data_IF_930456739558
#
_entry.id   IF_930456739558
#
_cell.length_a   1.000
_cell.length_b   1.000
_cell.length_c   1.000
_cell.angle_alpha   90.00
_cell.angle_beta   90.00
_cell.angle_gamma   90.00
#
_symmetry.space_group_name_H-M   'P 1'
#
loop_
_entity.id
_entity.type
_entity.pdbx_description
1 polymer ?
#
# COMPACT_ATOMS: atom_id res chain seq x y z
N UNK A 1 4.20 3.75 -25.07
CA UNK A 1 3.05 3.54 -26.38
C UNK A 1 2.76 2.06 -26.34
N UNK A 2 2.45 1.21 -26.20
CA UNK A 2 2.29 0.16 -26.70
C UNK A 2 1.45 -0.11 -28.19
N UNK A 3 2.64 -0.27 -28.77
CA UNK A 3 1.76 -0.23 -29.89
C UNK A 3 1.18 -1.71 -30.19
N UNK A 4 0.06 -1.35 -31.28
CA UNK A 4 -1.17 -2.42 -31.29
C UNK A 4 -1.61 -2.55 -32.72
N UNK A 5 -0.76 -1.95 -33.75
CA UNK A 5 -1.11 -2.38 -35.18
C UNK A 5 -0.85 -3.68 -35.53
N UNK A 6 -0.33 -4.61 -35.57
CA UNK A 6 0.00 -5.73 -35.45
C UNK A 6 -0.43 -6.95 -34.94
N UNK A 7 -1.34 -6.39 -34.06
CA UNK A 7 -2.61 -6.79 -32.99
C UNK A 7 -3.42 -7.86 -33.70
N UNK A 8 -4.07 -8.84 -33.53
CA UNK A 8 -5.14 -9.55 -34.75
C UNK A 8 -6.29 -9.49 -33.37
N UNK A 9 -5.76 -10.12 -31.96
CA UNK A 9 -7.14 -10.02 -31.17
C UNK A 9 -6.76 -9.65 -30.18
N UNK A 10 -7.52 -8.58 -29.07
CA UNK A 10 -7.54 -8.22 -27.83
C UNK A 10 -8.35 -8.74 -27.19
N UNK A 11 -7.54 -9.94 -26.12
CA UNK A 11 -8.09 -10.52 -25.14
C UNK A 11 -8.34 -9.98 -23.51
N UNK A 12 -9.55 -8.83 -22.85
CA UNK A 12 -9.54 -8.57 -21.99
C UNK A 12 -10.36 -9.74 -20.93
N UNK A 13 -9.40 -9.45 -19.72
CA UNK A 13 -9.46 -10.76 -18.94
C UNK A 13 -10.61 -9.79 -17.40
N UNK A 14 -12.00 -10.42 -17.68
CA UNK A 14 -12.25 -9.53 -15.79
C UNK A 14 -11.95 -11.14 -14.92
N UNK A 15 -10.60 -10.54 -13.93
CA UNK A 15 -10.18 -11.90 -13.32
C UNK A 15 -10.83 -12.52 -11.85
N UNK A 16 -11.07 -13.28 -11.98
CA UNK A 16 -12.02 -13.79 -10.58
C UNK A 16 -11.47 -15.27 -10.17
N UNK A 17 -11.21 -15.67 -8.80
CA UNK A 17 -10.79 -16.53 -7.81
C UNK A 17 -10.50 -17.71 -8.39
N UNK A 18 -12.10 -18.23 -9.38
CA UNK A 18 -12.47 -19.31 -9.76
C UNK A 18 -12.80 -19.47 -11.02
N UNK A 19 -12.99 -18.57 -11.67
CA UNK A 19 -12.96 -18.25 -13.53
C UNK A 19 -13.05 -16.74 -13.12
N UNK A 20 -12.49 -16.51 -14.58
CA UNK A 20 -12.37 -15.32 -15.26
C UNK A 20 -13.82 -15.16 -15.82
N UNK A 21 -13.78 -13.75 -16.59
CA UNK A 21 -14.62 -13.61 -17.68
C UNK A 21 -13.59 -12.84 -18.44
N UNK A 22 -13.63 -13.81 -20.25
CA UNK A 22 -12.69 -13.79 -21.10
C UNK A 22 -13.61 -12.77 -22.67
N UNK A 23 -13.16 -12.10 -22.75
CA UNK A 23 -13.65 -11.55 -23.73
C UNK A 23 -12.56 -10.74 -24.73
N UNK A 24 -12.63 -11.44 -26.75
CA UNK A 24 -11.79 -11.25 -27.46
C UNK A 24 -12.21 -10.34 -28.33
N UNK A 25 -11.93 -9.02 -28.49
CA UNK A 25 -12.09 -8.86 -29.87
C UNK A 25 -11.11 -8.28 -31.10
N UNK A 26 -11.43 -8.50 -32.21
CA UNK A 26 -10.72 -7.71 -33.28
C UNK A 26 -10.75 -6.34 -33.24
N UNK A 27 -9.55 -6.62 -34.19
CA UNK A 27 -9.58 -4.86 -34.43
C UNK A 27 -10.46 -4.01 -35.52
N UNK A 28 -11.23 -4.95 -36.28
CA UNK A 28 -12.29 -4.18 -36.41
C UNK A 28 -13.93 -4.13 -34.98
N UNK A 29 -13.34 -4.26 -34.26
CA UNK A 29 -14.36 -4.34 -33.00
C UNK A 29 -15.57 -5.20 -32.80
N UNK A 30 -14.98 -6.61 -33.96
CA UNK A 30 -16.06 -7.98 -33.46
C UNK A 30 -15.01 -8.49 -32.32
N UNK A 31 -16.56 -9.17 -31.80
CA UNK A 31 -16.28 -10.24 -30.40
C UNK A 31 -15.99 -11.58 -31.49
N UNK A 32 -14.67 -11.71 -30.97
CA UNK A 32 -13.83 -13.35 -31.33
C UNK A 32 -13.91 -14.05 -30.66
N UNK A 33 -14.66 -13.71 -29.07
CA UNK A 33 -14.18 -14.72 -27.81
C UNK A 33 -14.99 -13.97 -26.97
N UNK A 34 -16.03 -14.32 -26.05
CA UNK A 34 -16.70 -13.73 -25.42
C UNK A 34 -17.16 -15.01 -24.43
N UNK A 35 -16.56 -15.78 -23.27
CA UNK A 35 -16.84 -16.89 -22.11
C UNK A 35 -16.60 -16.79 -20.67
N UNK A 36 -16.64 -17.00 -19.97
CA UNK A 36 -16.22 -18.14 -18.84
C UNK A 36 -14.99 -18.74 -19.17
N UNK A 37 -14.29 -18.32 -18.31
CA UNK A 37 -12.29 -18.69 -18.36
C UNK A 37 -12.34 -19.21 -17.27
N UNK A 38 -12.46 -20.75 -16.48
CA UNK A 38 -12.00 -21.48 -15.25
C UNK A 38 -10.12 -20.47 -15.71
N UNK A 39 -9.67 -19.98 -14.06
CA UNK A 39 -8.23 -20.05 -13.39
C UNK A 39 -7.40 -21.35 -13.42
N UNK A 40 -7.17 -21.43 -14.89
CA UNK A 40 -6.21 -22.66 -14.43
C UNK A 40 -5.32 -22.86 -16.24
N UNK A 41 -4.44 -23.08 -16.03
CA UNK A 41 -3.66 -22.87 -16.81
C UNK A 41 -3.65 -23.74 -18.08
N UNK A 42 -4.45 -25.00 -17.95
CA UNK A 42 -4.74 -26.04 -19.61
C UNK A 42 -5.31 -24.77 -19.88
N UNK A 43 -6.26 -24.33 -18.78
CA UNK A 43 -7.72 -24.17 -19.89
C UNK A 43 -7.07 -22.24 -20.36
N UNK A 44 -6.39 -21.52 -19.88
CA UNK A 44 -6.35 -20.36 -20.30
C UNK A 44 -5.17 -20.56 -21.72
N UNK A 45 -4.41 -21.78 -21.26
CA UNK A 45 -3.56 -22.23 -22.84
C UNK A 45 -4.56 -22.39 -24.49
N UNK A 46 -5.34 -23.41 -23.81
CA UNK A 46 -6.55 -23.69 -24.71
C UNK A 46 -6.89 -22.45 -25.33
N UNK A 47 -7.41 -21.51 -24.49
CA UNK A 47 -7.79 -20.40 -25.34
C UNK A 47 -6.87 -19.67 -25.75
N UNK A 48 -5.87 -19.54 -25.34
CA UNK A 48 -4.66 -18.45 -26.12
C UNK A 48 -4.11 -19.32 -27.25
N UNK A 49 -3.95 -20.06 -27.33
CA UNK A 49 -3.67 -21.08 -28.37
C UNK A 49 -4.87 -21.30 -29.75
N UNK A 50 -6.01 -21.40 -29.40
CA UNK A 50 -7.22 -20.62 -30.49
C UNK A 50 -7.08 -19.85 -31.32
N UNK A 51 -6.59 -18.43 -29.76
CA UNK A 51 -7.12 -17.23 -30.92
C UNK A 51 -5.84 -16.92 -31.74
N UNK A 52 -4.96 -17.22 -30.74
CA UNK A 52 -3.44 -17.33 -31.99
C UNK A 52 -3.43 -17.75 -33.44
N UNK A 53 -3.93 -19.05 -33.37
CA UNK A 53 -4.35 -19.62 -34.63
C UNK A 53 -4.69 -18.88 -35.21
N UNK A 54 -6.12 -18.35 -35.05
CA UNK A 54 -7.28 -17.73 -35.59
C UNK A 54 -6.66 -15.92 -36.27
N UNK A 55 -6.42 -15.69 -35.40
CA UNK A 55 -5.76 -13.86 -35.15
C UNK A 55 -4.42 -13.92 -35.37
N UNK A 56 -3.58 -14.83 -35.23
CA UNK A 56 -1.94 -14.38 -35.06
C UNK A 56 -1.55 -13.50 -34.09
N UNK A 57 -1.29 -12.34 -33.60
CA UNK A 57 -1.14 -11.80 -32.79
C UNK A 57 -1.68 -11.52 -31.66
N UNK A 58 -1.40 -11.98 -30.23
CA UNK A 58 -2.83 -11.83 -29.26
C UNK A 58 -2.36 -10.84 -27.91
N UNK A 59 -2.77 -10.02 -27.90
CA UNK A 59 -2.88 -8.75 -27.04
C UNK A 59 -3.37 -9.16 -25.55
N UNK A 60 -3.20 -9.83 -24.47
CA UNK A 60 -3.60 -10.01 -23.36
C UNK A 60 -3.88 -9.08 -22.11
N UNK A 61 -5.04 -8.74 -21.16
CA UNK A 61 -5.22 -7.49 -21.03
C UNK A 61 -6.19 -7.82 -19.52
N UNK A 62 -5.51 -7.22 -18.35
CA UNK A 62 -6.03 -7.90 -17.10
C UNK A 62 -5.82 -6.20 -16.52
N UNK A 63 -6.96 -6.05 -15.55
CA UNK A 63 -7.01 -4.84 -14.82
C UNK A 63 -6.31 -5.06 -13.08
N UNK A 64 -6.12 -6.12 -12.65
CA UNK A 64 -4.98 -6.75 -11.79
C UNK A 64 -4.05 -7.63 -11.97
N UNK A 65 -3.05 -7.11 -12.37
CA UNK A 65 -2.01 -7.77 -12.85
C UNK A 65 -1.03 -8.42 -11.52
N UNK A 66 -1.00 -8.10 -10.54
CA UNK A 66 -0.15 -9.10 -9.28
C UNK A 66 -1.18 -9.54 -8.86
N UNK A 67 -1.92 -10.16 -8.74
CA UNK A 67 -3.51 -10.63 -8.26
C UNK A 67 -3.50 -11.58 -9.06
N UNK A 68 -4.74 -12.06 -8.91
CA UNK A 68 -5.87 -12.71 -9.83
C UNK A 68 -5.12 -12.90 -11.38
N UNK A 69 -4.72 -11.66 -11.94
CA UNK A 69 -4.36 -11.87 -12.74
C UNK A 69 -3.09 -12.33 -13.46
N UNK A 70 -2.17 -12.62 -12.71
CA UNK A 70 -0.59 -13.29 -12.28
C UNK A 70 -0.84 -14.17 -13.10
N UNK A 71 -1.70 -15.39 -12.64
CA UNK A 71 -1.00 -16.37 -14.38
C UNK A 71 -1.83 -16.05 -15.33
N UNK A 72 -2.73 -15.63 -15.68
CA UNK A 72 -3.45 -15.28 -17.13
C UNK A 72 -1.96 -14.87 -18.08
N UNK A 73 -1.44 -13.80 -16.92
CA UNK A 73 -0.22 -12.95 -17.83
C UNK A 73 0.69 -13.78 -17.84
N UNK A 74 1.27 -14.79 -17.06
CA UNK A 74 2.17 -15.39 -17.00
C UNK A 74 2.30 -16.64 -18.10
N UNK A 75 1.16 -17.19 -18.24
CA UNK A 75 0.79 -17.90 -19.52
C UNK A 75 0.63 -17.94 -20.71
N UNK A 76 0.34 -16.59 -20.64
CA UNK A 76 0.55 -15.37 -21.95
C UNK A 76 1.61 -15.33 -22.30
N UNK A 77 2.38 -14.94 -21.54
CA UNK A 77 4.41 -14.72 -21.64
C UNK A 77 4.42 -15.92 -22.52
N UNK A 78 4.43 -16.92 -21.71
CA UNK A 78 4.90 -18.12 -21.89
C UNK A 78 4.47 -18.82 -23.38
N UNK A 79 3.34 -18.54 -23.53
CA UNK A 79 3.01 -18.63 -24.95
C UNK A 79 3.07 -17.79 -26.18
N UNK A 80 3.90 -16.75 -25.53
CA UNK A 80 4.51 -15.77 -26.46
C UNK A 80 3.09 -14.70 -27.21
N UNK A 81 2.59 -14.29 -26.30
CA UNK A 81 1.56 -13.59 -26.47
C UNK A 81 2.37 -12.23 -25.69
N UNK A 82 1.01 -10.85 -26.56
CA UNK A 82 1.82 -9.65 -25.39
C UNK A 82 0.58 -9.79 -24.49
N UNK A 83 1.17 -9.05 -23.51
CA UNK A 83 0.77 -8.77 -22.72
C UNK A 83 1.13 -7.17 -22.00
N UNK A 84 -0.76 -6.89 -21.49
CA UNK A 84 -0.80 -5.52 -20.86
C UNK A 84 -1.94 -5.68 -19.34
N UNK A 85 -1.92 -4.17 -18.91
CA UNK A 85 -2.47 -4.02 -17.65
C UNK A 85 -3.08 -3.06 -17.91
N UNK A 86 -4.47 -2.89 -18.22
CA UNK A 86 -5.58 -1.52 -18.10
C UNK A 86 -5.61 -1.16 -16.59
N UNK A 87 -5.08 0.13 -16.19
CA UNK A 87 -5.21 -0.09 -14.45
C UNK A 87 -6.63 0.19 -14.06
N UNK A 88 -7.41 -0.57 -13.47
CA UNK A 88 -8.66 -0.68 -12.38
C UNK A 88 -9.54 0.71 -12.28
N UNK A 89 -8.94 1.72 -11.80
CA UNK A 89 -8.99 2.98 -11.63
C UNK A 89 -9.75 3.76 -13.51
N UNK A 90 -8.91 3.14 -14.42
CA UNK A 90 -9.13 4.19 -15.69
C UNK A 90 -10.34 2.96 -16.27
N UNK A 91 -10.36 1.98 -15.87
CA UNK A 91 -10.93 0.76 -16.24
C UNK A 91 -12.67 1.06 -15.99
N UNK A 92 -12.87 1.45 -14.72
CA UNK A 92 -13.96 2.82 -14.34
C UNK A 92 -14.44 3.41 -14.92
N UNK A 93 -13.27 4.52 -15.42
CA UNK A 93 -13.77 5.46 -15.99
C UNK A 93 -13.91 5.37 -17.63
N UNK A 94 -13.46 4.27 -17.96
CA UNK A 94 -14.06 4.18 -19.50
C UNK A 94 -15.19 3.09 -19.48
N UNK A 95 -15.45 2.75 -18.68
CA UNK A 95 -17.12 1.63 -18.55
C UNK A 95 -17.85 3.00 -18.32
N UNK A 96 -17.77 4.32 -17.77
CA UNK A 96 -18.87 4.95 -18.01
C UNK A 96 -19.21 5.14 -19.41
N UNK A 97 -18.67 5.44 -20.01
CA UNK A 97 -18.40 5.28 -21.46
C UNK A 97 -19.58 4.05 -22.32
N UNK A 98 -20.08 2.91 -21.72
CA UNK A 98 -20.70 2.53 -22.65
C UNK A 98 -22.03 1.77 -22.12
N UNK A 99 -22.72 1.13 -22.33
CA UNK A 99 -24.45 1.25 -22.16
C UNK A 99 -25.09 0.10 -21.11
N UNK A 100 -25.56 0.72 -20.54
CA UNK A 100 -25.87 -0.20 -19.09
C UNK A 100 -25.21 -0.20 -17.88
N UNK A 101 -26.00 0.36 -17.07
CA UNK A 101 -25.41 0.49 -15.45
C UNK A 101 -25.28 -0.91 -14.82
N UNK A 102 -25.57 -1.79 -14.93
CA UNK A 102 -25.11 -3.39 -14.34
C UNK A 102 -23.70 -3.68 -14.50
N UNK A 103 -22.91 -3.77 -13.15
CA UNK A 103 -21.75 -4.13 -13.48
C UNK A 103 -21.74 -5.74 -13.43
N UNK A 104 -21.33 -6.38 -14.90
CA UNK A 104 -21.09 -7.66 -14.79
C UNK A 104 -20.15 -8.18 -15.88
N UNK A 105 -19.29 -9.15 -15.14
CA UNK A 105 -17.67 -10.02 -15.57
C UNK A 105 -17.72 -9.59 -17.05
N UNK A 106 -18.85 -10.15 -17.94
CA UNK A 106 -18.91 -9.97 -19.11
C UNK A 106 -18.49 -8.57 -19.92
N UNK A 107 -19.36 -7.76 -19.01
CA UNK A 107 -19.19 -5.95 -19.72
C UNK A 107 -17.76 -5.28 -19.24
N UNK A 108 -17.31 -5.77 -17.87
CA UNK A 108 -16.31 -5.07 -17.40
C UNK A 108 -14.94 -6.34 -18.42
N UNK A 109 -14.89 -7.23 -18.89
CA UNK A 109 -13.94 -8.00 -19.93
C UNK A 109 -13.57 -7.31 -21.07
N UNK A 110 -15.20 -7.15 -21.48
CA UNK A 110 -15.43 -6.55 -22.98
C UNK A 110 -14.74 -4.61 -22.96
N UNK A 111 -14.88 -3.95 -21.97
CA UNK A 111 -14.40 -2.65 -21.26
C UNK A 111 -13.50 -2.73 -21.61
N UNK A 112 -12.49 -3.99 -20.80
CA UNK A 112 -10.96 -3.90 -21.22
C UNK A 112 -10.66 -3.94 -22.14
N UNK A 113 -11.34 -4.95 -22.68
CA UNK A 113 -10.67 -5.65 -24.49
C UNK A 113 -10.50 -4.35 -25.05
N UNK A 114 -12.13 -3.71 -25.43
CA UNK A 114 -12.55 -2.88 -26.39
C UNK A 114 -11.59 -1.43 -26.22
N UNK A 115 -10.93 -1.37 -24.86
CA UNK A 115 -10.22 0.03 -24.30
C UNK A 115 -8.86 -0.41 -24.81
N UNK A 116 -8.54 -1.30 -24.83
CA UNK A 116 -6.94 -1.68 -25.00
C UNK A 116 -7.07 -1.56 -26.78
N UNK A 117 -7.99 -1.90 -27.91
CA UNK A 117 -8.17 -1.48 -29.15
C UNK A 117 -8.30 -0.28 -29.54
N UNK A 118 -9.37 0.30 -28.42
CA UNK A 118 -9.41 1.61 -29.34
C UNK A 118 -8.54 3.40 -28.04
N UNK A 119 -8.20 2.60 -27.01
CA UNK A 119 -7.73 3.63 -26.47
C UNK A 119 -6.33 3.19 -25.89
N UNK A 120 -5.60 2.68 -26.90
CA UNK A 120 -4.18 1.88 -26.51
C UNK A 120 -3.15 2.66 -25.48
N UNK A 121 -3.28 4.19 -25.66
CA UNK A 121 -2.29 5.39 -24.34
C UNK A 121 -3.23 5.10 -23.06
N UNK A 122 -3.85 4.11 -23.32
CA UNK A 122 -4.42 3.63 -21.62
C UNK A 122 -3.81 2.62 -21.21
N UNK A 123 -3.31 2.16 -21.70
CA UNK A 123 -2.26 0.72 -21.54
C UNK A 123 -1.41 0.95 -20.41
N UNK A 124 -0.69 -0.02 -20.14
CA UNK A 124 0.09 -0.09 -18.95
C UNK A 124 0.88 -1.62 -19.20
N UNK A 125 2.62 -1.17 -19.44
CA UNK A 125 3.63 -2.16 -20.11
C UNK A 125 3.61 -3.27 -18.92
N UNK A 126 4.23 -4.27 -18.71
CA UNK A 126 4.54 -5.33 -17.97
C UNK A 126 5.43 -6.28 -18.45
N UNK A 127 6.90 -5.46 -18.04
CA UNK A 127 8.37 -5.83 -18.31
C UNK A 127 8.91 -7.02 -17.34
N UNK A 128 10.25 -7.95 -17.93
CA UNK A 128 10.68 -8.60 -17.40
C UNK A 128 11.35 -8.03 -15.92
N UNK A 129 11.51 -7.14 -16.13
CA UNK A 129 12.28 -6.14 -14.58
C UNK A 129 10.56 -6.22 -13.19
N UNK A 130 9.67 -6.16 -13.72
CA UNK A 130 8.36 -7.21 -13.05
C UNK A 130 8.54 -8.08 -12.14
N UNK A 131 9.47 -9.49 -12.06
CA UNK A 131 9.61 -10.24 -11.45
C UNK A 131 10.32 -9.67 -10.22
N UNK A 132 11.28 -8.83 -10.16
CA UNK A 132 11.84 -7.86 -8.97
C UNK A 132 10.55 -7.38 -8.43
N UNK A 133 10.01 -6.89 -9.23
CA UNK A 133 8.63 -5.41 -8.79
C UNK A 133 7.62 -6.78 -8.25
N UNK A 134 6.84 -7.64 -8.58
CA UNK A 134 5.83 -8.59 -8.22
C UNK A 134 6.02 -8.94 -7.32
N UNK A 135 7.96 -9.98 -7.18
CA UNK A 135 7.96 -10.65 -5.54
C UNK A 135 7.98 -9.72 -4.83
N UNK A 136 8.19 -7.53 -4.79
CA UNK A 136 8.31 -6.92 -3.55
C UNK A 136 6.61 -6.55 -3.30
N UNK A 137 5.91 -6.32 -5.01
CA UNK A 137 4.35 -6.24 -4.56
C UNK A 137 3.56 -7.66 -3.84
N UNK A 138 4.17 -8.86 -4.26
CA UNK A 138 3.66 -9.69 -2.68
C UNK A 138 4.21 -9.31 -1.30
N UNK A 139 5.49 -8.93 -1.40
CA UNK A 139 5.83 -9.04 0.15
C UNK A 139 5.50 -7.84 0.75
N UNK A 140 5.02 -6.62 0.27
CA UNK A 140 4.59 -5.50 1.08
C UNK A 140 3.41 -5.96 0.77
N UNK A 141 2.69 -6.15 0.50
CA UNK A 141 1.48 -6.73 0.71
C UNK A 141 0.99 -6.88 1.63
N UNK A 142 2.06 -8.64 2.28
CA UNK A 142 1.78 -9.26 3.33
C UNK A 142 2.49 -8.59 4.33
N UNK A 143 3.28 -7.29 3.95
CA UNK A 143 3.82 -6.91 5.16
C UNK A 143 2.67 -5.66 5.55
N UNK A 144 1.77 -5.17 4.94
CA UNK A 144 0.28 -4.19 5.07
C UNK A 144 -0.42 -4.76 5.62
N UNK A 145 -0.61 -6.32 5.61
CA UNK A 145 -1.86 -7.09 6.16
C UNK A 145 -1.36 -7.20 7.82
N UNK A 146 0.02 -7.93 7.92
CA UNK A 146 0.73 -7.54 9.16
C UNK A 146 0.57 -6.61 9.72
N UNK A 147 0.89 -5.31 9.48
CA UNK A 147 0.95 -4.01 9.73
C UNK A 147 -0.40 -3.65 10.55
N UNK A 148 -1.79 -3.84 9.33
CA UNK A 148 -2.90 -4.16 10.29
C UNK A 148 -3.50 -4.66 11.06
N UNK A 149 -2.68 -6.09 10.87
CA UNK A 149 -3.06 -7.22 12.44
C UNK A 149 -2.78 -6.05 13.77
N UNK A 150 -0.85 -5.88 13.53
CA UNK A 150 -0.66 -5.40 14.98
C UNK A 150 -0.94 -4.05 15.51
N UNK A 151 -2.20 -3.33 14.56
CA UNK A 151 -2.61 -2.11 15.01
C UNK A 151 -4.08 -3.34 15.50
N UNK A 152 -4.22 -4.12 15.04
CA UNK A 152 -5.71 -4.62 15.88
C UNK A 152 -5.48 -5.56 16.81
N UNK A 153 -4.58 -6.09 17.23
CA UNK A 153 -3.93 -6.91 18.50
C UNK A 153 -3.99 -5.43 19.45
N UNK A 154 -2.49 -4.47 18.94
CA UNK A 154 -2.59 -3.31 19.98
C UNK A 154 -3.86 -2.79 20.47
N UNK A 155 -5.26 -2.33 19.72
CA UNK A 155 -5.96 -1.50 19.87
C UNK A 155 -6.65 -2.87 21.16
N UNK A 156 -7.05 -4.03 21.07
CA UNK A 156 -7.70 -4.88 21.55
C UNK A 156 -6.99 -5.21 22.84
N UNK A 157 -5.43 -5.23 22.81
CA UNK A 157 -4.60 -5.34 24.02
C UNK A 157 -5.19 -3.77 25.11
N UNK A 158 -4.96 -3.23 24.75
CA UNK A 158 -5.47 -1.29 25.30
C UNK A 158 -6.94 -0.84 25.57
N UNK A 159 -7.85 -1.68 24.89
CA UNK A 159 -9.14 -1.97 25.14
C UNK A 159 -9.40 -2.76 26.11
N UNK A 160 -8.41 -4.34 26.54
CA UNK A 160 -8.91 -4.97 27.68
C UNK A 160 -8.16 -4.60 28.91
N UNK A 161 -7.23 -3.49 28.86
CA UNK A 161 -5.93 -2.76 30.01
C UNK A 161 -7.36 -1.60 30.04
N UNK A 162 -7.57 -0.75 28.91
CA UNK A 162 -8.58 0.60 29.59
C UNK A 162 -10.00 -0.22 30.82
N UNK A 163 -10.59 -1.53 30.08
CA UNK A 163 -11.65 -2.38 30.65
C UNK A 163 -11.17 -2.95 32.33
N UNK A 164 -10.09 -3.40 32.32
CA UNK A 164 -9.69 -3.62 33.89
C UNK A 164 -8.69 -2.64 34.71
N UNK A 165 -8.27 -1.94 33.99
CA UNK A 165 -7.46 -0.81 34.33
C UNK A 165 -7.24 0.48 34.00
N UNK A 166 -7.79 1.14 33.62
CA UNK A 166 -7.52 2.36 32.82
C UNK A 166 -6.65 3.32 33.28
N UNK A 167 -5.72 3.07 34.39
CA UNK A 167 -4.73 3.96 35.30
C UNK A 167 -3.18 3.12 34.49
N UNK A 168 -3.46 1.61 34.50
CA UNK A 168 -2.38 1.34 33.50
C UNK A 168 -2.20 1.33 32.42
N UNK A 169 -3.48 1.35 32.03
CA UNK A 169 -3.37 1.88 30.37
C UNK A 169 -3.04 2.83 30.17
N UNK A 170 -3.15 3.77 30.94
CA UNK A 170 -1.87 5.24 30.05
C UNK A 170 -0.66 4.96 30.66
N UNK A 171 -0.12 4.00 31.43
CA UNK A 171 1.46 4.27 31.50
C UNK A 171 1.76 3.27 30.35
N UNK A 172 1.30 2.10 30.54
CA UNK A 172 1.90 1.21 28.99
C UNK A 172 1.37 1.14 27.93
N UNK A 173 0.14 1.73 27.49
CA UNK A 173 -0.74 1.48 26.58
C UNK A 173 -0.48 2.36 25.31
N UNK A 174 0.21 3.55 25.79
CA UNK A 174 1.01 4.56 24.57
C UNK A 174 2.38 3.44 23.95
N UNK A 175 2.83 2.45 24.68
CA UNK A 175 4.04 1.75 24.63
C UNK A 175 3.45 0.58 24.17
N UNK A 176 2.56 -0.27 23.84
CA UNK A 176 1.89 -1.66 23.88
C UNK A 176 2.71 -2.67 22.92
N UNK A 177 3.13 -2.13 21.92
CA UNK A 177 4.39 -2.91 20.76
C UNK A 177 5.68 -2.84 21.32
N UNK A 178 5.79 -2.11 22.54
CA UNK A 178 7.62 -2.09 22.89
C UNK A 178 7.87 -3.28 23.66
N UNK A 179 9.01 -3.79 22.87
CA UNK A 179 9.30 -5.63 23.43
C UNK A 179 9.27 -5.35 24.78
N UNK A 180 9.57 -4.59 25.77
CA UNK A 180 9.78 -4.88 27.25
C UNK A 180 7.88 -4.84 27.71
N UNK A 181 7.24 -4.19 27.22
CA UNK A 181 6.55 -4.00 27.27
C UNK A 181 5.67 -5.20 27.33
N UNK A 182 5.68 -6.06 25.98
CA UNK A 182 5.34 -6.88 25.44
C UNK A 182 6.01 -8.33 26.54
N UNK A 183 7.08 -8.22 26.28
CA UNK A 183 7.43 -9.27 27.53
C UNK A 183 6.68 -9.27 29.21
N UNK A 184 6.71 -8.08 29.69
CA UNK A 184 5.62 -7.73 30.91
C UNK A 184 4.45 -8.41 30.42
N UNK A 185 3.31 -8.14 29.64
CA UNK A 185 2.38 -8.42 29.41
C UNK A 185 1.91 -10.25 29.03
N UNK A 186 3.08 -10.67 28.32
CA UNK A 186 3.07 -11.89 28.00
C UNK A 186 3.54 -12.86 29.95
N UNK A 187 4.08 -12.11 30.27
CA UNK A 187 4.28 -12.76 31.76
C UNK A 187 3.37 -12.76 32.94
N UNK A 188 2.66 -11.07 32.89
CA UNK A 188 1.36 -10.66 33.73
C UNK A 188 0.74 -10.17 32.75
N UNK A 189 -0.31 -11.15 32.81
CA UNK A 189 -1.56 -10.63 32.15
C UNK A 189 -2.50 -10.26 32.79
N UNK A 190 -2.51 -10.12 34.35
CA UNK A 190 -2.98 -8.95 35.19
C UNK A 190 -2.87 -8.00 36.52
N UNK A 191 -2.93 -6.77 36.74
CA UNK A 191 -2.94 -6.11 37.76
C UNK A 191 -2.17 -7.00 38.89
N UNK A 192 -3.01 -8.06 39.38
CA UNK A 192 -2.63 -8.73 40.54
C UNK A 192 -1.55 -9.09 40.21
N UNK A 193 -0.89 -9.97 38.83
CA UNK A 193 -0.17 -10.57 39.06
C UNK A 193 1.12 -9.67 38.77
N UNK A 194 1.02 -8.66 38.39
CA UNK A 194 1.73 -7.87 38.22
C UNK A 194 2.00 -6.67 39.39
N UNK A 195 1.36 -6.93 40.45
CA UNK A 195 1.71 -6.12 42.09
C UNK A 195 2.37 -7.55 42.30
N UNK A 196 2.01 -8.87 42.56
CA UNK A 196 2.75 -9.62 42.88
C UNK A 196 4.14 -10.20 42.81
N UNK A 197 4.56 -9.98 41.10
CA UNK A 197 5.70 -9.93 40.89
C UNK A 197 6.34 -8.89 41.57
N UNK A 198 6.12 -7.53 41.84
CA UNK A 198 7.23 -6.56 42.50
C UNK A 198 7.76 -6.27 41.94
N UNK A 199 8.24 -4.48 42.33
CA UNK A 199 9.08 -3.42 41.68
C UNK A 199 10.25 -4.26 40.41
N UNK A 200 11.25 -5.25 41.95
CA UNK A 200 12.58 -5.90 41.55
C UNK A 200 12.75 -6.66 40.27
N UNK A 201 11.77 -7.62 40.23
CA UNK A 201 10.99 -8.63 39.54
C UNK A 201 10.94 -8.13 37.82
N UNK A 202 9.96 -6.88 38.23
CA UNK A 202 9.86 -6.28 37.07
C UNK A 202 10.77 -5.34 36.30
N UNK A 203 11.95 -4.65 36.88
CA UNK A 203 12.66 -4.17 36.85
C UNK A 203 13.95 -5.14 35.77
N UNK A 204 14.14 -6.39 36.52
CA UNK A 204 14.99 -7.35 36.08
C UNK A 204 14.30 -7.61 34.68
N UNK A 205 13.33 -7.82 34.49
CA UNK A 205 12.60 -8.06 33.18
C UNK A 205 12.76 -7.27 32.67
N UNK A 206 12.44 -5.92 32.28
CA UNK A 206 12.14 -4.90 31.47
C UNK A 206 13.92 -4.35 31.13
N UNK A 207 14.44 -4.62 31.99
CA UNK A 207 16.00 -3.79 31.29
C UNK A 207 16.98 -4.22 30.34
N UNK A 208 17.03 -5.31 30.08
CA UNK A 208 17.17 -6.24 28.86
C UNK A 208 17.09 -5.79 27.89
N UNK A 209 15.37 -5.44 28.03
CA UNK A 209 14.97 -4.26 25.96
C UNK A 209 14.38 -2.66 26.46
N UNK A 210 15.01 -2.59 27.71
CA UNK A 210 14.55 -1.26 27.89
C UNK A 210 15.55 -0.59 28.63
N UNK A 211 16.99 -0.71 28.48
CA UNK A 211 17.77 -0.22 30.04
C UNK A 211 17.88 1.45 30.52
N UNK A 212 17.41 2.27 29.34
CA UNK A 212 17.30 3.18 29.89
C UNK A 212 15.74 3.74 30.70
N UNK A 213 14.60 3.03 30.73
CA UNK A 213 13.43 3.52 30.81
C UNK A 213 12.67 2.57 32.08
N UNK A 214 13.60 1.41 32.21
CA UNK A 214 12.86 0.40 32.87
C UNK A 214 12.57 0.89 34.10
N UNK A 215 13.72 1.12 34.89
CA UNK A 215 13.17 1.55 36.34
C UNK A 215 11.88 2.71 36.80
N UNK A 216 12.22 3.89 35.87
CA UNK A 216 10.81 4.72 35.81
C UNK A 216 9.77 3.99 35.10
N UNK A 217 9.84 3.04 34.37
CA UNK A 217 8.44 2.60 33.61
C UNK A 217 7.60 1.77 34.98
N UNK A 218 8.85 0.86 35.67
CA UNK A 218 8.01 0.63 36.64
C UNK A 218 7.36 1.10 37.99
N UNK A 219 8.07 2.38 37.99
CA UNK A 219 7.59 2.88 39.43
C UNK A 219 6.65 3.68 38.57
N UNK A 220 6.53 4.03 37.52
CA UNK A 220 4.61 4.28 36.50
C UNK A 220 3.93 3.27 36.78
N UNK A 221 4.11 2.33 36.78
CA UNK A 221 2.81 1.01 36.71
C UNK A 221 2.95 0.70 37.99
N UNK A 222 3.56 0.80 39.18
CA UNK A 222 3.45 0.55 40.96
C UNK A 222 2.48 1.93 40.98
N UNK A 223 2.52 3.07 40.87
CA UNK A 223 2.10 4.43 40.93
C UNK A 223 0.50 4.46 40.57
N UNK A 224 0.57 4.06 39.09
CA UNK A 224 -1.19 3.09 38.62
C UNK A 224 -1.67 2.21 38.98
N UNK A 225 -1.10 1.37 39.47
CA UNK A 225 -1.60 0.14 40.11
C UNK A 225 -2.04 0.71 42.01
N UNK A 226 -1.68 1.50 42.05
CA UNK A 226 -1.90 2.14 43.28
C UNK A 226 -3.01 3.28 43.44
N UNK A 227 -3.29 3.79 42.48
CA UNK A 227 -4.46 4.28 41.93
C UNK A 227 -5.68 3.97 41.81
N UNK A 228 -5.85 3.07 41.76
CA UNK A 228 -7.18 1.85 40.98
C UNK A 228 -7.31 1.25 42.51
N UNK A 229 -8.26 1.05 43.80
CA UNK A 229 -8.26 0.74 44.70
C UNK A 229 -9.34 -0.21 44.18
N UNK A 230 -10.57 -0.17 43.92
CA UNK A 230 -11.42 -1.14 43.09
C UNK A 230 -11.21 -2.50 42.01
N UNK A 231 -11.39 -3.29 42.23
CA UNK A 231 -10.99 -4.51 41.05
C UNK A 231 -12.55 -4.34 40.53
N UNK A 232 -12.57 -4.24 39.18
CA UNK A 232 -13.44 -4.55 37.81
C UNK A 232 -13.45 -5.88 38.05
N UNK A 233 -14.92 -6.48 37.98
CA UNK A 233 -15.13 -8.16 38.13
C UNK A 233 -15.00 -8.49 36.50
N UNK A 234 -14.66 -9.97 36.50
CA UNK A 234 -13.80 -10.45 35.35
C UNK A 234 -12.63 -10.19 35.45
N UNK A 235 -11.72 -9.49 36.10
CA UNK A 235 -10.10 -8.72 35.75
C UNK A 235 -9.49 -10.44 35.64
N UNK A 236 -9.52 -11.08 36.30
CA UNK A 236 -8.93 -12.26 36.54
C UNK A 236 -8.47 -13.13 35.41
N UNK A 237 -9.89 -12.87 34.41
CA UNK A 237 -9.79 -13.66 32.91
C UNK A 237 -8.62 -12.90 32.06
N UNK A 238 -8.01 -11.75 32.54
CA UNK A 238 -7.34 -10.56 32.05
C UNK A 238 -5.82 -11.78 31.64
N UNK A 239 -5.38 -12.47 32.84
CA UNK A 239 -4.72 -13.05 33.08
C UNK A 239 -4.46 -14.38 31.98
N UNK A 240 -5.64 -14.88 31.21
CA UNK A 240 -5.45 -15.86 30.18
C UNK A 240 -5.27 -15.29 29.22
N UNK A 241 -6.35 -14.49 28.70
CA UNK A 241 -6.37 -13.57 27.20
C UNK A 241 -5.00 -12.10 26.81
N UNK A 242 -4.68 -11.53 28.19
CA UNK A 242 -3.67 -10.34 27.96
C UNK A 242 -2.42 -11.25 27.08
N UNK A 243 -1.80 -12.35 28.26
CA UNK A 243 -0.43 -12.94 27.63
C UNK A 243 -0.43 -13.39 26.06
N UNK A 244 -1.56 -14.57 26.11
CA UNK A 244 -2.17 -14.33 24.61
C UNK A 244 -2.06 -13.48 23.61
N UNK A 245 -2.07 -11.93 23.68
CA UNK A 245 -2.66 -11.43 22.79
C UNK A 245 -1.26 -10.71 22.37
N UNK A 246 -0.59 -10.27 23.21
CA UNK A 246 0.63 -9.71 23.72
C UNK A 246 1.66 -10.98 22.97
N UNK A 247 1.68 -12.09 23.26
CA UNK A 247 2.36 -13.13 22.33
C UNK A 247 2.44 -13.26 21.07
N UNK A 248 1.10 -13.18 20.78
CA UNK A 248 0.24 -13.11 18.68
C UNK A 248 0.59 -11.59 18.75
N UNK A 249 0.76 -10.47 19.09
CA UNK A 249 1.39 -9.03 18.91
C UNK A 249 2.98 -8.96 18.30
N UNK A 250 3.78 -9.93 19.48
CA UNK A 250 5.08 -10.00 19.22
C UNK A 250 5.28 -10.99 18.29
N UNK A 251 4.88 -11.80 17.55
CA UNK A 251 4.78 -12.94 16.88
C UNK A 251 5.11 -12.17 15.48
N UNK A 252 3.63 -11.16 15.31
CA UNK A 252 3.35 -10.60 14.17
C UNK A 252 4.61 -9.23 14.21
N UNK A 253 4.91 -8.82 14.96
CA UNK A 253 6.38 -8.07 14.78
C UNK A 253 7.33 -8.04 14.67
N UNK A 254 7.62 -9.22 15.02
CA UNK A 254 8.84 -10.09 15.07
C UNK A 254 8.75 -10.87 13.11
N UNK A 255 7.91 -11.20 12.42
CA UNK A 255 7.76 -11.52 10.92
C UNK A 255 7.49 -10.27 10.52
N UNK A 256 6.98 -9.26 10.68
CA UNK A 256 7.40 -7.78 10.05
C UNK A 256 9.04 -7.04 10.20
N UNK A 257 9.67 -7.42 11.23
CA UNK A 257 10.77 -7.37 11.06
C UNK A 257 11.61 -8.42 10.25
N UNK A 258 11.79 -9.17 9.94
CA UNK A 258 12.08 -10.43 9.01
C UNK A 258 11.34 -9.74 7.34
N UNK A 259 10.15 -9.56 7.54
CA UNK A 259 10.17 -9.17 5.91
C UNK A 259 10.54 -7.45 5.28
N UNK A 260 10.96 -7.02 6.73
CA UNK A 260 11.44 -5.75 6.17
C UNK A 260 12.66 -5.98 5.86
N UNK A 261 14.01 -6.93 5.82
CA UNK A 261 14.94 -7.43 5.78
C UNK A 261 15.28 -7.68 4.15
N UNK A 262 14.00 -8.44 3.67
CA UNK A 262 13.62 -9.14 2.28
C UNK A 262 13.14 -7.84 1.30
N UNK A 263 12.39 -7.03 1.84
CA UNK A 263 11.93 -5.74 1.33
C UNK A 263 13.28 -4.72 1.24
N UNK A 264 14.29 -4.87 2.00
CA UNK A 264 15.52 -4.27 1.05
C UNK A 264 15.94 -4.69 0.54
N UNK A 265 16.70 -5.74 0.69
CA UNK A 265 17.60 -6.91 -0.30
C UNK A 265 16.89 -6.82 -1.68
N UNK A 266 15.54 -6.86 -1.79
CA UNK A 266 14.69 -6.98 -2.97
C UNK A 266 14.60 -5.16 -3.82
N UNK A 267 14.77 -4.74 -3.23
CA UNK A 267 14.49 -3.25 -3.35
C UNK A 267 16.14 -2.53 -3.76
N UNK A 268 17.21 -3.06 -2.85
CA UNK A 268 18.45 -2.60 -3.21
C UNK A 268 19.04 -3.53 -4.72
N UNK A 269 18.54 -4.66 -5.26
CA UNK A 269 18.56 -4.96 -6.36
C UNK A 269 17.81 -4.79 -7.41
N UNK A 270 16.77 -3.61 -7.05
CA UNK A 270 16.26 -2.72 -8.55
C UNK A 270 17.22 -1.76 -8.84
N UNK A 271 17.21 -1.19 -10.17
CA UNK A 271 18.34 -0.21 -10.75
C UNK A 271 17.45 0.93 -10.01
N UNK A 272 16.17 1.17 -10.06
CA UNK A 272 15.85 2.39 -9.57
C UNK A 272 16.05 2.71 -7.93
N UNK A 273 16.51 1.86 -7.13
CA UNK A 273 16.34 2.01 -5.87
C UNK A 273 17.65 3.27 -5.81
N UNK A 274 18.78 3.24 -5.69
CA UNK A 274 19.42 4.60 -5.64
C UNK A 274 18.85 5.67 -5.83
N UNK A 275 17.81 6.00 -7.13
CA UNK A 275 17.31 6.82 -7.35
C UNK A 275 16.08 6.96 -6.30
N UNK A 276 15.31 6.50 -5.70
CA UNK A 276 14.61 6.39 -4.91
C UNK A 276 14.84 6.73 -3.19
N UNK A 277 16.00 6.33 -2.92
CA UNK A 277 16.43 6.50 -1.83
C UNK A 277 17.78 7.81 -1.59
N UNK A 278 17.57 8.47 -2.51
CA UNK A 278 18.16 9.66 -2.35
C UNK A 278 17.13 10.62 -2.16
N UNK A 279 16.34 10.70 -1.87
CA UNK A 279 15.36 11.60 -1.52
C UNK A 279 15.51 11.52 -0.35
N UNK A 280 15.52 12.81 0.29
CA UNK A 280 15.10 12.97 2.01
C UNK A 280 13.86 12.09 2.26
N UNK A 281 13.73 11.36 3.12
CA UNK A 281 12.46 10.97 3.52
C UNK A 281 11.57 9.53 2.74
N UNK A 282 13.01 9.39 1.82
CA UNK A 282 12.07 7.90 1.56
C UNK A 282 13.27 7.07 1.84
N UNK A 283 12.42 5.85 2.57
CA UNK A 283 13.09 5.83 3.48
C UNK A 283 13.18 3.79 2.62
N UNK A 284 13.14 2.29 2.41
CA UNK A 284 13.00 1.13 2.07
C UNK A 284 11.45 1.14 2.10
N UNK A 285 10.83 1.02 3.02
CA UNK A 285 9.45 0.35 2.59
C UNK A 285 8.55 1.45 1.59
N UNK A 286 9.20 2.82 2.20
CA UNK A 286 8.58 3.89 1.26
C UNK A 286 8.46 3.66 -0.29
N UNK A 287 10.17 3.48 -0.26
CA UNK A 287 11.06 3.47 -2.15
C UNK A 287 10.12 2.27 -2.19
N UNK A 288 10.08 0.74 -1.80
CA UNK A 288 9.63 -0.04 -2.37
C UNK A 288 8.51 -0.28 -2.94
N UNK A 289 7.15 0.66 -1.77
CA UNK A 289 5.68 1.27 -2.18
C UNK A 289 5.66 1.84 -3.29
N UNK A 290 6.51 2.85 -3.30
CA UNK A 290 6.66 3.99 -4.34
C UNK A 290 6.99 3.25 -5.58
N UNK A 291 7.95 1.98 -6.05
CA UNK A 291 8.36 1.80 -6.99
C UNK A 291 7.29 0.35 -7.60
N UNK A 292 6.47 -0.12 -6.43
CA UNK A 292 6.06 -1.18 -7.17
C UNK A 292 4.32 -0.24 -7.75
N UNK A 293 4.05 0.93 -7.18
CA UNK A 293 3.09 1.56 -8.11
C UNK A 293 3.37 2.81 -9.23
N UNK A 294 4.94 3.13 -9.49
CA UNK A 294 5.15 3.99 -10.14
C UNK A 294 6.01 3.48 -11.19
N UNK A 295 7.23 2.60 -10.89
CA UNK A 295 8.03 2.31 -11.72
C UNK A 295 8.71 3.20 -11.77
N UNK A 296 9.04 3.11 -13.17
CA UNK A 296 10.33 4.42 -13.51
C UNK A 296 9.22 5.82 -14.01
N UNK A 297 7.86 6.09 -13.51
CA UNK A 297 7.42 6.59 -13.96
C UNK A 297 6.68 6.95 -15.23
N UNK A 298 7.51 6.18 -16.45
CA UNK A 298 6.83 6.00 -17.73
C UNK A 298 5.48 6.11 -18.14
N UNK A 299 4.63 5.45 -17.47
CA UNK A 299 3.24 5.29 -17.40
C UNK A 299 2.84 6.68 -16.96
N UNK A 300 3.07 7.70 -16.55
CA UNK A 300 2.45 9.07 -16.29
C UNK A 300 3.29 9.98 -17.13
N UNK A 301 2.13 10.56 -17.95
CA UNK A 301 2.48 11.75 -18.72
C UNK A 301 2.85 12.83 -18.60
N UNK A 302 3.01 13.36 -17.15
CA UNK A 302 3.20 13.93 -16.74
C UNK A 302 3.40 14.11 -14.93
N UNK A 303 3.69 14.38 -14.56
CA UNK A 303 4.02 14.83 -12.74
C UNK A 303 2.34 14.99 -12.20
N UNK A 304 2.10 15.80 -12.86
CA UNK A 304 0.72 15.93 -12.38
C UNK A 304 -0.78 15.12 -12.36
N UNK A 305 -0.37 14.13 -13.87
CA UNK A 305 -0.91 12.86 -13.53
C UNK A 305 -0.36 11.69 -12.79
N UNK A 306 0.96 11.55 -12.52
CA UNK A 306 1.13 10.83 -11.19
C UNK A 306 0.31 11.07 -9.95
N UNK A 307 0.76 13.03 -9.47
CA UNK A 307 -0.22 13.26 -8.43
C UNK A 307 -1.50 12.84 -8.39
N UNK A 308 -2.52 13.25 -9.27
CA UNK A 308 -3.51 12.59 -9.52
C UNK A 308 -4.25 11.55 -9.23
N UNK A 309 -3.15 10.60 -9.52
CA UNK A 309 -3.18 8.92 -9.22
C UNK A 309 -3.27 8.89 -7.92
N UNK A 310 -1.91 9.39 -7.43
CA UNK A 310 -1.89 8.90 -5.72
C UNK A 310 -3.05 9.92 -4.75
N UNK A 311 -3.85 10.73 -5.62
CA UNK A 311 -4.19 11.39 -4.89
C UNK A 311 -4.08 12.69 -4.08
N UNK A 312 -3.49 13.09 -4.45
CA UNK A 312 -2.60 14.23 -3.75
C UNK A 312 -2.89 15.52 -4.57
N UNK A 313 -3.40 15.07 -6.13
CA UNK A 313 -4.23 16.46 -6.65
C UNK A 313 -5.16 16.83 -5.59
N UNK A 314 -5.39 18.43 -5.53
CA UNK A 314 -6.81 19.04 -5.35
C UNK A 314 -7.65 18.43 -5.98
N UNK A 315 -8.82 18.47 -5.59
CA UNK A 315 -9.95 18.02 -6.04
C UNK A 315 -11.12 19.18 -6.17
N UNK A 316 -11.29 20.18 -7.50
CA UNK A 316 -12.23 21.09 -7.55
C UNK A 316 -13.49 20.99 -7.63
N UNK A 317 -14.18 20.73 -6.59
CA UNK A 317 -15.49 20.57 -7.07
C UNK A 317 -16.64 21.85 -7.17
N UNK A 318 -16.69 22.14 -8.40
CA UNK A 318 -17.52 23.16 -8.89
C UNK A 318 -18.16 23.02 -9.33
N UNK A 319 -19.29 22.78 -7.96
CA UNK A 319 -20.99 22.90 -8.45
C UNK A 319 -21.55 24.47 -7.83
N UNK A 320 -21.77 25.14 -9.27
CA UNK A 320 -22.72 25.66 -9.12
C UNK A 320 -22.84 27.25 -8.17
N UNK A 321 -22.17 27.36 -7.07
CA UNK A 321 -21.90 28.04 -6.11
C UNK A 321 -20.71 28.36 -5.41
N UNK A 322 -20.47 29.70 -4.74
CA UNK A 322 -18.98 30.37 -4.55
C UNK A 322 -17.93 29.16 -4.07
N UNK A 323 -16.85 29.39 -5.20
CA UNK A 323 -15.58 28.77 -4.87
C UNK A 323 -15.62 28.41 -3.28
N UNK A 324 -15.65 27.13 -2.56
CA UNK A 324 -15.54 27.02 -1.39
C UNK A 324 -14.39 26.02 -1.75
N UNK A 325 -12.96 26.59 -1.33
CA UNK A 325 -11.69 25.86 -1.71
C UNK A 325 -11.14 24.28 -1.59
N UNK A 326 -9.99 24.63 -2.63
CA UNK A 326 -9.97 22.86 -2.79
C UNK A 326 -9.76 22.06 -1.61
N UNK A 327 -10.97 20.70 -1.95
CA UNK A 327 -11.04 20.03 -0.97
C UNK A 327 -10.20 18.44 -1.15
N UNK A 328 -9.48 18.15 -0.10
CA UNK A 328 -8.59 17.07 -0.21
C UNK A 328 -9.37 15.54 -1.20
N UNK A 329 -8.92 15.31 -2.25
CA UNK A 329 -9.19 14.43 -2.68
C UNK A 329 -9.47 12.96 -2.34
N UNK A 330 -10.83 12.08 -2.20
CA UNK A 330 -11.00 10.85 -1.83
C UNK A 330 -11.00 9.80 -2.65
N UNK A 331 -10.65 10.32 -3.88
CA UNK A 331 -10.56 9.46 -5.36
C UNK A 331 -8.70 9.04 -5.27
N UNK A 332 -8.36 8.11 -5.49
CA UNK A 332 -6.63 8.16 -6.15
C UNK A 332 -6.03 6.86 -5.13
N UNK A 333 -4.74 6.08 -5.29
CA UNK A 333 -4.24 5.11 -4.73
C UNK A 333 -4.40 5.45 -3.39
N UNK A 334 -4.70 5.10 -2.60
CA UNK A 334 -4.82 5.33 -0.49
C UNK A 334 -3.06 4.65 -0.38
N UNK A 335 -2.43 3.60 -0.91
CA UNK A 335 -1.11 2.88 -0.51
C UNK A 335 -0.53 4.11 -0.92
N UNK A 336 -0.02 4.82 -2.02
CA UNK A 336 0.61 5.88 -2.78
C UNK A 336 0.60 7.31 -1.99
N UNK A 337 -0.78 7.06 -1.85
CA UNK A 337 -1.01 8.83 -0.99
C UNK A 337 0.12 8.71 0.67
N UNK A 338 0.18 7.84 1.06
CA UNK A 338 0.09 7.25 2.27
C UNK A 338 1.18 7.12 2.74
N UNK A 339 2.29 6.54 1.28
CA UNK A 339 3.90 6.41 1.00
C UNK A 339 4.38 7.98 1.09
N UNK A 340 3.58 8.93 0.09
CA UNK A 340 3.89 10.44 -0.48
C UNK A 340 4.01 11.31 1.02
N UNK A 341 2.72 10.89 1.86
CA UNK A 341 2.26 11.58 3.17
C UNK A 341 3.54 11.26 4.49
N UNK A 342 3.80 10.04 4.15
CA UNK A 342 4.99 9.37 4.96
C UNK A 342 6.24 10.00 5.17
N UNK A 343 6.66 10.27 3.72
CA UNK A 343 7.85 10.64 3.30
C UNK A 343 7.84 12.33 3.27
N UNK A 344 6.83 13.06 3.18
CA UNK A 344 6.89 14.30 3.49
C UNK A 344 7.22 14.37 5.08
N UNK A 345 6.57 13.84 5.74
CA UNK A 345 6.53 13.71 7.45
C UNK A 345 8.14 13.27 7.94
N UNK A 346 9.07 12.71 7.30
CA UNK A 346 10.12 12.02 7.52
C UNK A 346 11.26 13.35 6.93
N UNK A 347 10.91 13.66 5.73
CA UNK A 347 11.79 14.61 5.09
C UNK A 347 11.77 16.38 6.21
N UNK A 348 10.60 16.18 7.15
CA UNK A 348 10.97 17.80 8.24
C UNK A 348 11.98 17.69 8.59
N UNK A 349 13.13 16.97 9.02
CA UNK A 349 14.17 17.05 9.18
C UNK A 349 15.42 17.82 7.91
N UNK A 350 14.96 17.68 6.76
CA UNK A 350 15.22 17.96 5.48
C UNK A 350 14.71 19.93 5.51
N UNK A 351 16.20 20.54 5.73
CA UNK A 351 15.55 21.96 5.68
C UNK A 351 15.20 22.41 4.41
N UNK A 352 15.26 21.94 3.77
CA UNK A 352 14.09 22.56 1.93
C UNK A 352 12.92 22.24 2.17
N UNK A 353 12.60 21.12 2.46
CA UNK A 353 11.66 20.50 2.80
C UNK A 353 10.94 21.09 4.16
N UNK A 354 10.95 21.43 5.40
CA UNK A 354 11.11 22.38 6.56
C UNK A 354 10.45 23.75 5.99
N UNK A 355 11.03 24.56 5.12
CA UNK A 355 11.32 25.65 4.90
C UNK A 355 10.01 25.64 4.00
N UNK A 356 9.84 24.58 2.72
CA UNK A 356 8.50 24.67 2.42
C UNK A 356 7.03 24.47 3.50
N UNK A 357 7.20 23.65 4.14
CA UNK A 357 6.31 23.46 5.11
C UNK A 357 5.57 24.73 6.09
N UNK A 358 6.84 25.02 6.65
CA UNK A 358 6.84 26.41 7.44
C UNK A 358 5.41 27.34 6.71
N UNK A 359 6.63 27.24 5.24
CA UNK A 359 5.36 28.88 4.22
C UNK A 359 4.04 27.88 4.17
N UNK A 360 3.98 26.96 4.63
CA UNK A 360 2.22 26.54 4.36
C UNK A 360 1.84 26.63 5.99
N UNK A 361 2.53 26.34 6.90
CA UNK A 361 2.17 26.91 7.99
C UNK A 361 1.51 28.46 7.89
N UNK A 362 2.49 29.14 7.79
CA UNK A 362 2.32 30.73 7.55
C UNK A 362 1.22 30.70 6.59
N UNK A 363 0.99 29.93 5.46
CA UNK A 363 -0.24 30.65 4.86
C UNK A 363 -2.08 29.97 5.41
N UNK A 364 -1.68 29.47 7.01
CA UNK A 364 -2.64 29.14 7.51
C UNK A 364 -3.62 27.67 7.31
N UNK A 365 -2.54 27.01 6.67
CA UNK A 365 -2.85 25.57 6.57
C UNK A 365 -2.38 25.09 7.78
N UNK A 366 -3.12 24.01 8.01
CA UNK A 366 -3.13 23.18 9.20
C UNK A 366 -1.75 22.36 9.02
N UNK A 367 -1.66 21.37 9.92
CA UNK A 367 -0.11 20.28 9.74
C UNK A 367 -0.44 19.14 8.74
N UNK A 368 -1.79 18.90 8.92
CA UNK A 368 -1.64 17.48 7.80
C UNK A 368 -2.36 18.10 6.31
N UNK A 369 -2.94 19.33 6.43
CA UNK A 369 -2.65 20.21 4.92
C UNK A 369 -1.13 20.40 4.51
N UNK A 370 -0.49 21.28 5.34
CA UNK A 370 0.99 21.47 5.09
C UNK A 370 1.54 20.38 4.47
N UNK A 371 1.73 19.16 4.98
CA UNK A 371 2.21 17.61 4.86
C UNK A 371 1.32 17.45 3.56
N UNK A 372 0.62 17.26 3.47
CA UNK A 372 -0.14 17.16 1.81
C UNK A 372 0.31 18.20 0.65
N UNK A 373 0.26 19.46 1.25
CA UNK A 373 1.00 20.11 -0.07
C UNK A 373 2.63 19.97 -0.11
N UNK A 374 3.11 19.06 0.93
CA UNK A 374 4.71 18.83 0.91
C UNK A 374 5.06 17.57 -0.31
N UNK A 375 3.89 16.89 0.14
CA UNK A 375 3.78 15.09 -0.28
C UNK A 375 3.57 15.56 -1.80
N UNK A 376 2.71 16.50 -2.07
CA UNK A 376 2.23 16.57 -3.52
C UNK A 376 3.78 17.40 -4.80
N UNK A 377 4.56 18.37 -4.04
CA UNK A 377 5.72 18.71 -4.32
C UNK A 377 6.64 17.92 -4.48
N UNK A 378 6.76 16.87 -3.52
CA UNK A 378 7.95 16.05 -3.55
C UNK A 378 7.52 14.50 -4.66
N UNK A 379 5.90 14.74 -5.01
CA UNK A 379 5.74 13.81 -6.14
C UNK A 379 6.23 13.91 -7.45
N UNK A 380 6.28 15.74 -7.67
CA UNK A 380 6.50 16.72 -8.73
C UNK A 380 8.42 16.00 -9.19
N UNK A 381 8.70 16.58 -7.52
CA UNK A 381 10.44 15.78 -8.09
C UNK A 381 10.42 14.67 -8.11
N UNK A 382 9.91 13.59 -7.71
CA UNK A 382 9.93 12.59 -7.53
C UNK A 382 9.78 12.13 -9.61
N UNK A 383 8.47 12.18 -9.81
CA UNK A 383 8.55 12.21 -11.05
C UNK A 383 9.61 12.66 -12.08
N UNK A 384 10.24 14.03 -11.68
CA UNK A 384 11.44 13.94 -12.76
C UNK A 384 12.83 12.99 -12.64
N UNK A 385 13.22 13.06 -11.08
CA UNK A 385 14.03 11.71 -10.64
C UNK A 385 13.71 10.40 -11.40
N UNK A 386 12.37 10.14 -11.59
CA UNK A 386 12.60 8.58 -11.93
C UNK A 386 12.85 8.43 -13.30
N UNK A 387 11.91 9.28 -14.02
CA UNK A 387 12.13 10.05 -15.96
C UNK A 387 13.51 10.10 -15.91
N UNK A 388 14.13 10.99 -15.20
CA UNK A 388 15.45 11.15 -15.75
C UNK A 388 16.78 10.22 -14.99
N UNK A 389 16.75 9.40 -14.54
CA UNK A 389 17.13 8.40 -13.40
C UNK A 389 18.27 9.17 -12.81
N UNK A 390 18.14 10.34 -12.21
CA UNK A 390 19.02 10.77 -11.51
C UNK A 390 18.65 10.97 -10.16
N UNK A 391 19.67 11.51 -9.23
CA UNK A 391 19.28 11.68 -8.09
C UNK A 391 18.48 13.11 -7.33
N UNK A 392 18.08 13.04 -5.72
CA UNK A 392 17.64 14.17 -5.66
C UNK A 392 18.84 15.39 -5.72
N UNK A 393 18.10 16.37 -6.13
CA UNK A 393 18.77 17.86 -5.89
C UNK A 393 18.15 18.50 -5.12
N UNK A 394 18.70 18.80 -3.91
CA UNK A 394 18.26 19.90 -3.06
C UNK A 394 17.79 21.35 -4.11
N UNK A 395 18.03 22.10 -5.05
CA UNK A 395 18.22 23.07 -5.40
C UNK A 395 16.72 22.91 -6.20
N UNK A 396 15.99 23.86 -5.95
CA UNK A 396 14.15 23.89 -7.06
C UNK A 396 14.46 23.89 -8.10
N UNK A 397 14.08 23.03 -9.14
CA UNK A 397 13.99 23.39 -10.51
C UNK A 397 13.48 24.73 -10.55
N UNK A 398 14.09 25.48 -12.22
CA UNK A 398 13.81 26.88 -12.14
C UNK A 398 12.61 26.63 -12.70
N UNK A 399 11.65 27.49 -12.56
CA UNK A 399 10.70 27.52 -12.68
C UNK A 399 10.25 28.38 -14.12
N UNK A 400 10.55 27.18 -15.21
CA UNK A 400 9.82 27.77 -16.81
C UNK A 400 8.36 27.81 -16.68
#
# INVERSE_FOLDING_TARGET
MIDVSDIGAFLGLDVGKGEHHATAVTPAGKKAFDKRLPNSEPKLREVFARLKTKHGTVLVIVDQPASIGALPLAVARDMGCEVAYLPGLTLRRIADLYPGEAKTDARDAFVIADAARSMPHTLRTIDPADETVAELEMIVGFDDDLAGEATRVSNRLRGLLTQIHPHLERVIGPRVQHPAVLALLERFGSPAQIRTAGRRRLVNLLRPKAPRMAERLVEDIFTALDEQTVVVPGTDAAALTVPSLAGSLTAVLDQRELLAARIEELLEAHPLSKVLTSMPGIGVRTGARILIDVGDASSFPSAAHLAAYAGLAPATRSSGSPIRGEQPSRRGNKQLKRAFFLSAFAALADPVSRAYYDKKIAQGKHHTQALLCLARRRADVLFAMLRDGTFYDPRPAPTG
#
